data_IF_959532201819
#
_entry.id   IF_959532201819
#
_cell.length_a   1.000
_cell.length_b   1.000
_cell.length_c   1.000
_cell.angle_alpha   90.00
_cell.angle_beta   90.00
_cell.angle_gamma   90.00
#
_symmetry.space_group_name_H-M   'P 1'
#
loop_
_entity.id
_entity.type
_entity.pdbx_description
1 polymer ?
#
# COMPACT_ATOMS: atom_id res chain seq x y z
N UNK A 1 -8.78 3.18 -12.70
CA UNK A 1 -9.49 2.59 -11.80
C UNK A 1 -8.68 2.78 -10.67
N UNK A 2 -8.44 2.84 -9.57
CA UNK A 2 -7.44 2.50 -8.72
C UNK A 2 -7.24 1.36 -7.71
N UNK A 3 -6.76 0.59 -7.32
CA UNK A 3 -6.48 -0.68 -6.30
C UNK A 3 -6.06 -0.35 -5.16
N UNK A 4 -6.61 -1.51 -4.19
CA UNK A 4 -6.75 -1.58 -2.51
C UNK A 4 -6.69 -2.94 -2.16
N UNK A 5 -6.02 -2.71 -0.98
CA UNK A 5 -5.64 -3.93 0.01
C UNK A 5 -6.18 -3.41 1.08
N UNK A 6 -6.39 -4.14 2.00
CA UNK A 6 -7.20 -4.60 3.62
C UNK A 6 -6.89 -6.14 4.14
N UNK A 7 -5.95 -5.53 5.10
CA UNK A 7 -5.53 -6.58 5.87
C UNK A 7 -6.24 -6.37 7.40
N UNK A 8 -6.72 -7.55 8.06
CA UNK A 8 -7.09 -7.61 9.56
C UNK A 8 -6.83 -9.11 10.27
N UNK A 9 -5.54 -9.09 10.89
CA UNK A 9 -5.35 -10.37 11.42
C UNK A 9 -4.55 -10.12 12.41
N UNK A 10 -3.17 -11.17 12.60
CA UNK A 10 -1.84 -10.93 13.40
C UNK A 10 -0.64 -9.57 13.02
N UNK A 11 -0.31 -9.07 13.42
CA UNK A 11 1.06 -8.06 13.14
C UNK A 11 1.73 -8.58 12.69
N UNK A 12 1.20 -7.72 11.32
CA UNK A 12 2.82 -8.33 9.88
C UNK A 12 2.93 -6.57 9.42
N UNK A 13 4.46 -7.50 9.11
CA UNK A 13 5.27 -5.69 8.26
C UNK A 13 4.44 -5.42 7.36
N UNK A 14 3.97 -3.86 7.04
CA UNK A 14 3.44 -3.65 6.19
C UNK A 14 3.85 -3.75 4.85
N UNK A 15 5.17 -4.13 4.31
CA UNK A 15 6.15 -4.45 3.30
C UNK A 15 5.81 -6.16 2.82
N UNK A 16 4.51 -6.55 3.54
CA UNK A 16 4.49 -8.63 3.23
C UNK A 16 3.12 -8.56 2.30
N UNK A 17 2.68 -7.34 2.44
CA UNK A 17 1.12 -7.81 2.30
C UNK A 17 1.10 -6.30 0.54
N UNK A 18 1.80 -5.26 0.92
CA UNK A 18 1.68 -4.33 -0.31
C UNK A 18 3.21 -3.84 -0.96
N UNK A 19 4.01 -5.09 -0.59
CA UNK A 19 5.31 -4.76 -1.26
C UNK A 19 5.87 -6.27 -1.96
N UNK A 20 6.37 -6.98 -1.16
CA UNK A 20 6.80 -8.23 -1.55
C UNK A 20 5.68 -9.21 -2.46
N UNK A 21 4.62 -9.31 -1.97
CA UNK A 21 3.68 -10.04 -2.76
C UNK A 21 4.42 -10.28 -4.27
N UNK A 22 4.29 -10.87 -5.40
CA UNK A 22 4.48 -11.01 -6.56
C UNK A 22 3.37 -10.01 -7.33
N UNK A 23 2.26 -10.35 -7.17
CA UNK A 23 1.00 -9.54 -7.19
C UNK A 23 0.61 -8.59 -6.62
N UNK A 24 1.43 -7.82 -5.41
CA UNK A 24 0.90 -6.99 -4.70
C UNK A 24 0.69 -5.90 -4.75
N UNK A 25 0.25 -4.93 -4.13
CA UNK A 25 -0.49 -3.44 -4.08
C UNK A 25 0.91 -2.98 -5.03
N UNK A 26 2.19 -2.99 -5.16
CA UNK A 26 3.50 -2.10 -5.55
C UNK A 26 3.15 -2.91 -7.11
N UNK A 27 3.29 -4.04 -7.41
CA UNK A 27 3.01 -5.46 -8.81
C UNK A 27 1.97 -4.16 -9.57
N UNK A 28 0.08 -4.25 -8.92
CA UNK A 28 -0.19 -3.64 -9.02
C UNK A 28 -0.27 -2.28 -9.86
N UNK A 29 0.93 -1.62 -9.58
CA UNK A 29 0.69 -0.17 -9.89
C UNK A 29 1.41 0.29 -10.77
N UNK A 30 1.81 -0.74 -11.61
CA UNK A 30 2.25 -0.53 -13.09
C UNK A 30 2.32 -1.98 -14.16
N UNK A 31 1.28 -2.86 -13.40
CA UNK A 31 0.97 -4.32 -13.98
C UNK A 31 -0.40 -4.67 -13.47
N UNK A 32 -1.39 -4.27 -13.07
CA UNK A 32 -2.67 -4.71 -12.52
C UNK A 32 -3.17 -5.31 -13.53
N UNK A 33 -3.44 -7.03 -13.40
CA UNK A 33 -3.68 -7.99 -14.00
C UNK A 33 -5.65 -7.81 -14.44
N UNK A 34 -6.23 -7.48 -13.51
CA UNK A 34 -7.59 -7.14 -13.53
C UNK A 34 -8.10 -5.81 -13.79
N UNK A 35 -7.41 -5.16 -13.91
CA UNK A 35 -8.18 -4.03 -14.12
C UNK A 35 -8.26 -3.58 -15.49
N UNK A 36 -9.96 -3.50 -15.58
CA UNK A 36 -10.38 -2.79 -16.71
C UNK A 36 -10.53 -1.39 -17.27
N UNK A 37 -10.08 -0.53 -16.80
CA UNK A 37 -10.10 0.86 -16.97
C UNK A 37 -8.76 1.37 -16.45
N UNK A 38 -7.83 2.01 -16.97
CA UNK A 38 -6.67 2.63 -16.55
C UNK A 38 -5.40 1.63 -16.80
N UNK A 39 -4.30 2.17 -17.41
CA UNK A 39 -3.47 1.28 -17.64
C UNK A 39 -2.24 1.10 -16.45
N UNK A 40 -1.82 2.03 -15.97
CA UNK A 40 -1.36 1.91 -14.58
C UNK A 40 -1.82 2.82 -13.31
N UNK A 41 -1.28 2.70 -12.15
CA UNK A 41 -1.59 3.36 -10.99
C UNK A 41 -1.07 4.19 -10.50
N UNK A 42 -0.23 5.47 -11.20
CA UNK A 42 0.93 6.26 -10.76
C UNK A 42 0.45 7.09 -10.00
N UNK A 43 -0.46 7.78 -10.20
CA UNK A 43 -0.66 9.31 -9.57
C UNK A 43 -1.00 9.36 -8.32
N UNK A 44 -0.59 8.33 -7.37
CA UNK A 44 -0.17 8.58 -5.82
C UNK A 44 -0.35 7.28 -5.55
N UNK A 45 -0.42 7.31 -4.35
CA UNK A 45 -0.95 5.99 -3.08
C UNK A 45 -0.51 6.24 -1.86
N UNK A 46 -1.11 5.56 -1.18
CA UNK A 46 -1.55 5.42 0.37
C UNK A 46 -1.35 4.12 1.38
N UNK A 47 -1.20 4.19 2.88
CA UNK A 47 -1.28 3.33 3.64
C UNK A 47 -1.71 3.60 4.67
N UNK A 48 -3.04 3.80 5.29
CA UNK A 48 -3.22 3.69 6.35
C UNK A 48 -2.93 2.15 7.34
N UNK A 49 -2.52 2.43 8.73
CA UNK A 49 -2.56 1.56 9.43
C UNK A 49 -2.91 1.73 10.96
N UNK A 50 -3.18 0.92 11.74
CA UNK A 50 -3.31 1.01 13.41
C UNK A 50 -2.25 0.65 13.68
N UNK A 51 -1.12 1.69 14.63
CA UNK A 51 0.01 1.23 15.52
C UNK A 51 -0.83 0.74 17.06
N UNK A 52 0.34 -0.23 17.45
CA UNK A 52 -0.01 -0.88 18.61
C UNK A 52 -0.63 -0.07 19.97
N UNK A 53 -1.64 -0.11 20.82
CA UNK A 53 -2.11 0.85 21.49
C UNK A 53 -3.05 2.05 21.20
N UNK A 54 -3.08 2.31 19.18
CA UNK A 54 -3.60 3.67 18.94
C UNK A 54 -4.60 3.46 18.46
N UNK A 55 -5.83 3.60 18.86
CA UNK A 55 -7.06 3.57 18.48
C UNK A 55 -7.53 4.44 16.74
N UNK A 56 -6.25 5.45 17.04
CA UNK A 56 -6.22 6.61 15.77
C UNK A 56 -5.50 5.69 14.26
N UNK A 57 -5.88 5.44 13.06
CA UNK A 57 -4.76 4.97 12.10
C UNK A 57 -4.13 6.46 11.80
N UNK A 58 -2.29 5.95 12.10
CA UNK A 58 -1.35 6.34 10.90
C UNK A 58 -1.87 6.32 9.33
N UNK A 59 -1.57 7.22 9.10
CA UNK A 59 -1.96 7.53 7.42
C UNK A 59 -0.34 7.96 7.18
N UNK A 60 0.04 6.98 5.58
CA UNK A 60 0.79 7.72 4.82
C UNK A 60 0.57 7.82 3.46
N UNK A 61 0.75 9.11 3.16
CA UNK A 61 -0.24 9.18 1.51
C UNK A 61 1.15 10.15 0.67
N UNK A 62 1.11 10.30 -1.00
CA UNK A 62 1.98 10.51 -1.49
C UNK A 62 1.36 10.59 -3.02
N UNK A 63 1.54 11.85 -3.87
CA UNK A 63 0.97 12.15 -5.15
C UNK A 63 2.02 11.44 -6.09
N UNK A 64 3.30 10.61 -5.49
CA UNK A 64 3.53 9.64 -7.00
C UNK A 64 3.54 8.87 -6.89
N UNK A 65 4.18 7.89 -7.63
CA UNK A 65 3.90 6.38 -7.86
C UNK A 65 4.78 5.59 -6.76
N UNK A 66 4.48 4.77 -5.95
CA UNK A 66 4.85 4.25 -5.06
C UNK A 66 6.13 3.76 -5.34
N UNK A 67 6.59 3.06 -6.39
CA UNK A 67 7.68 2.44 -6.72
C UNK A 67 9.00 3.44 -6.94
N UNK A 68 8.43 4.90 -6.39
CA UNK A 68 9.74 5.94 -6.64
C UNK A 68 9.60 6.16 -5.09
N UNK A 69 9.32 5.97 -3.92
CA UNK A 69 9.07 6.40 -2.82
C UNK A 69 10.46 5.79 -1.86
N UNK A 70 11.27 6.08 -1.92
CA UNK A 70 12.18 5.33 -0.69
C UNK A 70 11.89 5.30 0.34
N UNK A 71 11.60 6.51 1.24
CA UNK A 71 11.27 6.37 2.47
C UNK A 71 9.96 5.47 2.75
N UNK A 72 9.26 5.29 1.95
CA UNK A 72 8.21 4.30 1.87
C UNK A 72 8.86 2.86 1.97
N UNK A 73 9.48 2.53 1.67
CA UNK A 73 10.01 1.78 1.09
C UNK A 73 10.91 0.81 2.61
N UNK A 74 10.80 1.85 3.12
CA UNK A 74 11.75 1.64 4.40
C UNK A 74 11.06 1.65 5.81
N UNK A 75 9.83 2.73 5.63
CA UNK A 75 8.93 2.45 6.63
C UNK A 75 8.05 1.18 6.57
N UNK A 76 8.03 0.59 5.22
CA UNK A 76 7.47 -0.56 4.85
C UNK A 76 8.01 -2.15 5.20
N UNK A 77 9.29 -1.79 5.28
CA UNK A 77 10.02 -2.88 5.89
C UNK A 77 9.75 -3.01 7.36
N UNK A 78 9.73 -1.92 8.45
CA UNK A 78 9.82 -1.88 9.38
C UNK A 78 8.50 -1.62 10.55
N UNK A 79 7.73 -1.20 9.66
CA UNK A 79 5.97 -1.09 10.22
C UNK A 79 5.33 -1.52 10.57
N UNK A 80 4.84 -2.58 11.53
CA UNK A 80 4.03 -3.36 12.06
C UNK A 80 2.42 -3.38 12.24
N UNK A 81 2.02 -3.89 11.84
CA UNK A 81 0.09 -3.70 12.15
C UNK A 81 -0.63 -4.45 12.07
N UNK A 82 -1.83 -4.76 12.87
CA UNK A 82 -2.53 -6.04 12.86
C UNK A 82 -3.62 -5.68 11.80
N UNK A 83 -3.63 -4.14 11.24
CA UNK A 83 -5.13 -3.77 11.01
C UNK A 83 -4.47 -2.79 9.60
N UNK A 84 -4.75 -2.72 8.43
CA UNK A 84 -4.39 -1.62 7.61
C UNK A 84 -5.59 -1.91 6.30
N UNK A 85 -5.04 -0.77 5.53
CA UNK A 85 -5.88 -0.37 4.24
C UNK A 85 -5.02 0.27 3.60
N UNK A 86 -4.65 -0.19 2.44
CA UNK A 86 -3.79 0.37 1.50
C UNK A 86 -4.15 0.55 -0.33
N UNK A 87 -3.65 2.02 -0.77
CA UNK A 87 -4.48 1.66 -2.55
C UNK A 87 -3.03 2.32 -3.06
N UNK A 88 -3.02 2.11 -4.51
CA UNK A 88 -2.24 2.92 -5.77
C UNK A 88 -3.55 3.80 -6.42
N UNK A 89 -3.44 4.98 -6.62
CA UNK A 89 -4.18 5.88 -7.40
C UNK A 89 -3.96 5.56 -9.19
N UNK A 90 -5.12 5.76 -9.78
CA UNK A 90 -4.80 6.02 -11.39
C UNK A 90 -5.80 7.33 -11.65
N UNK A 91 -5.63 8.11 -11.87
CA UNK A 91 -6.84 9.51 -12.33
C UNK A 91 -6.62 9.72 -13.63
#
# INVERSE_FOLDING_TARGET
MCRHLAYVGGPVALGELVVRPEHGLLRQSWEPRTQASGVVNADGFGVGWYAEGDPVPARYRRAGPIWGDLPFADLARVVRSGALLAAVRSA
#
